data_IF_039450965643
#
_entry.id   IF_039450965643
#
_cell.length_a   1.000
_cell.length_b   1.000
_cell.length_c   1.000
_cell.angle_alpha   90.00
_cell.angle_beta   90.00
_cell.angle_gamma   90.00
#
_symmetry.space_group_name_H-M   'P 1'
#
loop_
_entity.id
_entity.type
_entity.pdbx_description
1 polymer ?
#
# COMPACT_ATOMS: atom_id res chain seq x y z
N UNK A 1 14.18 12.25 -54.95
CA UNK A 1 13.47 11.39 -55.64
C UNK A 1 12.44 11.77 -56.24
N UNK A 2 11.65 10.89 -57.32
CA UNK A 2 10.69 11.73 -58.11
C UNK A 2 9.38 10.51 -57.76
N UNK A 3 8.20 11.54 -57.89
CA UNK A 3 6.84 11.18 -57.74
C UNK A 3 6.35 9.60 -58.16
N UNK A 4 7.02 9.00 -59.15
CA UNK A 4 6.83 7.81 -60.07
C UNK A 4 7.24 6.52 -58.96
N UNK A 5 7.97 6.45 -58.16
CA UNK A 5 8.38 5.45 -56.91
C UNK A 5 7.40 5.67 -56.02
N UNK A 6 6.80 6.77 -55.79
CA UNK A 6 5.58 6.63 -54.53
C UNK A 6 4.48 5.66 -54.76
N UNK A 7 3.91 5.92 -56.25
CA UNK A 7 2.51 5.09 -56.44
C UNK A 7 2.90 3.94 -56.90
N UNK A 8 4.39 3.06 -57.51
CA UNK A 8 4.52 1.72 -57.62
C UNK A 8 4.04 1.17 -55.80
N UNK A 9 4.78 1.89 -54.83
CA UNK A 9 4.59 1.09 -53.73
C UNK A 9 3.49 0.77 -52.87
N UNK A 10 2.49 1.72 -53.31
CA UNK A 10 0.74 1.56 -53.22
C UNK A 10 0.02 0.38 -53.88
N UNK A 11 0.11 -0.19 -55.27
CA UNK A 11 -0.42 -0.95 -56.01
C UNK A 11 -0.39 -2.59 -55.53
N UNK A 12 0.37 -2.62 -54.61
CA UNK A 12 0.56 -4.22 -54.44
C UNK A 12 0.33 -4.59 -53.00
N UNK A 13 -1.58 -4.24 -52.67
CA UNK A 13 -2.33 -4.00 -51.82
C UNK A 13 -3.71 -4.63 -51.81
N UNK A 14 -3.45 -5.49 -52.41
CA UNK A 14 -5.42 -5.90 -52.72
C UNK A 14 -4.80 -7.60 -53.10
N UNK A 15 -4.13 -7.87 -51.81
CA UNK A 15 -4.77 -9.73 -51.54
C UNK A 15 -4.30 -10.05 -50.50
N UNK A 16 -5.43 -10.13 -49.59
CA UNK A 16 -5.31 -11.42 -48.61
C UNK A 16 -4.36 -11.46 -47.45
N UNK A 17 -4.50 -11.53 -46.22
CA UNK A 17 -4.15 -11.67 -44.98
C UNK A 17 -2.93 -11.50 -44.76
N UNK A 18 -2.44 -10.31 -43.64
CA UNK A 18 -1.70 -10.47 -42.65
C UNK A 18 -1.48 -8.82 -42.76
N UNK A 19 -2.38 -7.98 -41.71
CA UNK A 19 -2.65 -7.07 -41.05
C UNK A 19 -2.34 -7.14 -39.23
N UNK A 20 -0.86 -8.22 -39.86
CA UNK A 20 -0.37 -8.07 -38.16
C UNK A 20 0.86 -7.40 -37.99
N UNK A 21 0.99 -7.13 -37.12
CA UNK A 21 2.29 -6.04 -37.03
C UNK A 21 2.80 -4.71 -36.64
N UNK A 22 2.82 -4.57 -38.69
CA UNK A 22 3.29 -3.23 -38.82
C UNK A 22 3.41 -2.08 -38.71
N UNK A 23 1.94 -1.76 -38.20
CA UNK A 23 1.43 -0.35 -37.55
C UNK A 23 1.73 -0.02 -35.99
N UNK A 24 3.12 -1.05 -35.59
CA UNK A 24 3.45 -1.13 -33.64
C UNK A 24 4.94 -0.67 -34.33
N UNK A 25 5.99 -1.34 -35.72
CA UNK A 25 6.77 -1.28 -35.85
C UNK A 25 7.56 0.02 -35.43
N UNK A 26 8.13 0.07 -34.05
CA UNK A 26 9.05 1.55 -33.72
C UNK A 26 9.98 0.86 -34.87
N UNK A 27 10.47 2.27 -35.71
CA UNK A 27 11.50 1.93 -36.30
C UNK A 27 12.75 2.42 -35.26
N UNK A 28 13.82 1.13 -35.55
CA UNK A 28 15.19 1.10 -34.49
C UNK A 28 14.71 0.69 -33.48
N UNK A 29 13.73 -0.67 -33.20
CA UNK A 29 13.42 -1.10 -31.79
C UNK A 29 14.77 -2.49 -31.73
N UNK A 30 15.52 -2.21 -31.23
CA UNK A 30 16.62 -3.29 -31.27
C UNK A 30 15.79 -4.21 -30.13
N UNK A 31 15.78 -5.48 -30.95
CA UNK A 31 15.21 -6.64 -30.60
C UNK A 31 16.23 -7.40 -29.03
N UNK A 32 15.79 -6.99 -27.90
CA UNK A 32 16.08 -7.18 -27.08
C UNK A 32 16.59 -9.00 -26.93
N UNK A 33 17.94 -9.18 -27.25
CA UNK A 33 18.46 -10.86 -26.89
C UNK A 33 18.50 -11.14 -25.51
N UNK A 34 17.60 -12.03 -25.33
CA UNK A 34 18.06 -11.75 -23.84
C UNK A 34 19.18 -13.22 -23.57
N UNK A 35 19.73 -12.44 -23.38
CA UNK A 35 21.29 -13.13 -22.68
C UNK A 35 21.23 -14.54 -21.57
N UNK A 36 20.83 -15.38 -21.97
CA UNK A 36 20.92 -16.64 -20.70
C UNK A 36 21.97 -17.40 -20.38
N UNK A 37 22.21 -16.43 -19.33
CA UNK A 37 23.66 -16.86 -18.12
C UNK A 37 23.04 -17.82 -17.31
N UNK A 38 23.85 -18.42 -16.73
CA UNK A 38 23.82 -19.51 -15.39
C UNK A 38 23.38 -18.24 -14.37
N UNK A 39 22.49 -19.08 -13.78
CA UNK A 39 21.74 -18.59 -12.38
C UNK A 39 22.94 -18.13 -11.41
N UNK A 40 22.53 -17.30 -10.97
CA UNK A 40 23.54 -17.14 -9.95
C UNK A 40 23.44 -17.96 -8.59
N UNK A 41 24.22 -18.78 -7.80
CA UNK A 41 24.06 -19.44 -6.75
C UNK A 41 23.30 -18.60 -5.50
N UNK A 42 23.87 -17.68 -5.06
CA UNK A 42 23.33 -16.80 -4.62
C UNK A 42 22.91 -14.88 -4.72
N UNK A 43 21.22 -15.34 -4.36
CA UNK A 43 20.68 -13.98 -5.00
C UNK A 43 20.11 -13.20 -4.52
N UNK A 44 20.33 -11.70 -4.09
CA UNK A 44 19.58 -11.07 -3.25
C UNK A 44 18.59 -10.67 -3.78
N UNK A 45 17.03 -10.48 -2.88
CA UNK A 45 15.71 -10.59 -2.93
C UNK A 45 15.49 -9.79 -1.57
N UNK A 46 14.40 -9.27 -2.12
CA UNK A 46 13.15 -8.77 -0.90
C UNK A 46 11.98 -10.25 -0.99
N UNK A 47 11.40 -10.51 0.37
CA UNK A 47 10.65 -11.50 1.03
C UNK A 47 9.13 -10.86 0.15
N UNK A 48 9.12 -11.94 -0.54
CA UNK A 48 7.18 -11.47 -1.06
C UNK A 48 6.09 -11.41 -0.71
N UNK A 49 6.42 -11.27 1.06
CA UNK A 49 5.39 -11.41 1.92
C UNK A 49 4.30 -10.14 2.59
N UNK A 50 5.05 -10.04 3.10
CA UNK A 50 4.24 -8.43 4.28
C UNK A 50 5.48 -7.52 4.49
N UNK A 51 4.76 -6.52 4.12
CA UNK A 51 5.40 -4.85 3.83
C UNK A 51 6.39 -4.35 4.51
N UNK A 52 7.03 -5.22 5.70
CA UNK A 52 8.58 -5.39 6.27
C UNK A 52 9.39 -5.55 5.17
N UNK A 53 9.39 -5.82 4.26
CA UNK A 53 10.52 -5.63 3.24
C UNK A 53 11.80 -6.44 3.74
N UNK A 54 11.50 -7.46 4.28
CA UNK A 54 12.81 -8.27 4.66
C UNK A 54 13.91 -8.95 3.37
N UNK A 55 15.06 -8.37 3.75
CA UNK A 55 16.19 -8.98 3.09
C UNK A 55 16.08 -10.45 3.15
N UNK A 56 16.68 -11.00 1.51
CA UNK A 56 16.68 -12.44 1.49
C UNK A 56 17.83 -12.87 0.81
N UNK A 57 18.68 -14.07 0.58
CA UNK A 57 19.07 -14.50 0.15
C UNK A 57 18.70 -16.01 -0.43
N UNK A 58 18.32 -15.37 -1.90
CA UNK A 58 17.64 -16.90 -2.66
C UNK A 58 19.22 -17.70 -3.03
N UNK A 59 19.00 -19.14 -2.17
CA UNK A 59 20.32 -20.22 -2.86
C UNK A 59 19.89 -21.09 -3.87
N UNK A 60 20.94 -21.00 -4.78
CA UNK A 60 20.46 -21.72 -6.24
C UNK A 60 21.28 -22.81 -6.46
N UNK A 61 21.00 -23.70 -7.24
CA UNK A 61 22.14 -25.00 -7.44
C UNK A 61 21.19 -25.92 -8.96
N UNK A 62 21.67 -25.52 -9.93
CA UNK A 62 21.30 -26.30 -11.43
C UNK A 62 20.23 -25.45 -11.69
N UNK A 63 19.78 -23.97 -11.73
CA UNK A 63 18.45 -23.32 -12.10
C UNK A 63 17.47 -23.94 -11.05
N UNK A 64 17.55 -24.29 -9.73
CA UNK A 64 16.51 -24.15 -8.55
C UNK A 64 16.95 -24.11 -7.75
N UNK A 65 15.78 -23.37 -6.84
CA UNK A 65 15.87 -22.59 -4.91
C UNK A 65 16.26 -23.40 -4.69
N UNK A 66 17.27 -23.95 -3.54
CA UNK A 66 17.38 -24.97 -2.77
C UNK A 66 16.79 -24.54 -1.23
N UNK A 67 17.50 -23.33 -1.04
CA UNK A 67 17.20 -22.44 -0.04
C UNK A 67 16.89 -21.14 0.09
N UNK A 68 16.21 -20.74 1.08
CA UNK A 68 15.94 -19.16 1.72
C UNK A 68 16.34 -18.94 2.82
N UNK A 69 17.75 -18.00 2.68
CA UNK A 69 17.89 -17.80 3.49
C UNK A 69 18.25 -15.91 4.22
N UNK A 70 17.80 -15.59 5.51
CA UNK A 70 17.53 -14.42 5.69
C UNK A 70 18.91 -13.55 5.52
N UNK A 71 19.00 -12.05 4.84
CA UNK A 71 19.83 -11.37 4.76
C UNK A 71 20.37 -10.98 5.80
N UNK A 72 21.48 -11.00 6.35
CA UNK A 72 22.48 -10.51 7.72
C UNK A 72 22.73 -9.09 7.29
N UNK A 73 22.96 -8.21 6.32
CA UNK A 73 23.02 -7.07 6.25
C UNK A 73 22.12 -6.11 5.89
N UNK A 74 21.17 -6.98 6.08
CA UNK A 74 19.87 -5.98 5.25
C UNK A 74 19.36 -4.95 6.49
N UNK A 75 19.20 -3.63 6.63
CA UNK A 75 18.76 -3.21 7.74
C UNK A 75 17.05 -3.45 8.35
N UNK A 76 16.26 -3.92 7.40
CA UNK A 76 15.07 -4.17 7.95
C UNK A 76 14.97 -5.22 9.26
N UNK A 77 15.72 -6.22 8.75
CA UNK A 77 15.43 -7.48 9.30
C UNK A 77 17.11 -8.47 10.25
N UNK A 78 17.86 -7.68 9.89
CA UNK A 78 19.60 -7.63 10.18
C UNK A 78 19.49 -9.65 10.70
N UNK A 79 19.08 -10.47 9.55
CA UNK A 79 19.53 -11.59 9.66
C UNK A 79 18.48 -12.58 10.31
N UNK A 80 16.96 -11.72 10.29
CA UNK A 80 15.82 -12.22 10.78
C UNK A 80 15.08 -12.82 9.98
N UNK A 81 13.86 -13.97 9.68
CA UNK A 81 13.27 -13.81 8.84
C UNK A 81 11.76 -14.58 9.31
N UNK A 82 10.55 -14.42 9.52
CA UNK A 82 9.56 -15.52 9.99
C UNK A 82 9.46 -16.37 9.06
N UNK A 83 9.11 -17.78 9.47
CA UNK A 83 8.19 -18.79 8.51
C UNK A 83 7.87 -18.93 7.26
N UNK A 84 6.99 -17.64 6.59
CA UNK A 84 6.45 -17.67 5.52
C UNK A 84 7.83 -17.05 4.35
N UNK A 85 8.82 -16.47 5.05
CA UNK A 85 9.99 -15.83 4.35
C UNK A 85 10.53 -16.97 3.86
N UNK A 86 10.81 -17.87 4.88
CA UNK A 86 11.73 -18.94 5.02
C UNK A 86 11.29 -20.54 3.90
N UNK A 87 10.53 -20.38 3.93
CA UNK A 87 9.59 -21.07 3.15
C UNK A 87 8.99 -20.46 1.96
N UNK A 88 9.43 -19.55 1.43
CA UNK A 88 8.87 -19.08 0.61
C UNK A 88 8.26 -19.67 -1.10
N UNK A 89 9.98 -20.74 -1.49
CA UNK A 89 10.13 -20.83 -2.12
C UNK A 89 9.35 -22.40 -2.64
N UNK A 90 8.60 -22.60 -1.55
CA UNK A 90 7.51 -24.10 -1.72
C UNK A 90 6.41 -23.90 -3.03
N UNK A 91 5.76 -22.95 -2.40
CA UNK A 91 4.90 -21.89 -3.42
C UNK A 91 5.15 -22.43 -4.84
N UNK A 92 6.48 -21.85 -5.14
CA UNK A 92 6.64 -21.84 -6.74
C UNK A 92 6.77 -22.89 -7.28
N UNK A 93 7.08 -24.36 -6.82
CA UNK A 93 6.81 -25.90 -7.02
C UNK A 93 5.89 -26.57 -6.49
N UNK A 94 4.47 -26.27 -6.23
CA UNK A 94 3.59 -26.60 -6.27
C UNK A 94 2.03 -26.37 -6.68
N UNK A 95 0.91 -26.98 -7.51
CA UNK A 95 0.63 -26.25 -8.26
C UNK A 95 0.38 -25.53 -9.63
N UNK A 96 1.40 -25.41 -9.86
CA UNK A 96 1.76 -23.54 -10.36
C UNK A 96 1.28 -24.19 -12.02
N UNK A 97 0.77 -23.31 -12.49
CA UNK A 97 -0.50 -22.84 -14.02
C UNK A 97 1.59 -22.69 -14.61
N UNK A 98 1.43 -23.41 -15.64
CA UNK A 98 2.55 -23.35 -16.86
C UNK A 98 2.29 -23.59 -18.04
N UNK A 99 1.03 -23.61 -18.45
CA UNK A 99 0.21 -23.12 -19.63
C UNK A 99 -1.07 -21.86 -19.64
N UNK A 100 -1.31 -21.22 -21.23
CA UNK A 100 -2.62 -20.57 -20.62
C UNK A 100 -3.86 -21.57 -20.40
N UNK A 101 -4.75 -21.19 -19.98
CA UNK A 101 -6.06 -22.41 -20.14
C UNK A 101 -7.50 -21.27 -20.63
N UNK A 102 -7.69 -21.45 -21.70
CA UNK A 102 -9.10 -21.00 -22.11
C UNK A 102 -10.25 -21.62 -22.26
N UNK A 103 -10.89 -21.48 -21.27
CA UNK A 103 -12.32 -22.10 -21.05
C UNK A 103 -13.19 -21.94 -22.13
N UNK A 104 -13.80 -23.81 -22.47
CA UNK A 104 -14.65 -24.18 -23.63
C UNK A 104 -15.69 -23.88 -23.68
N UNK A 105 -16.21 -23.16 -23.10
CA UNK A 105 -17.87 -22.69 -23.48
C UNK A 105 -17.68 -21.31 -23.32
N UNK A 106 -16.51 -20.89 -23.22
CA UNK A 106 -16.49 -18.82 -23.37
C UNK A 106 -17.04 -18.64 -24.69
N UNK A 107 -18.00 -17.85 -23.72
CA UNK A 107 -18.98 -16.75 -24.48
C UNK A 107 -18.56 -15.81 -25.61
N UNK A 108 -19.26 -15.13 -26.18
CA UNK A 108 -18.79 -13.84 -27.25
C UNK A 108 -19.48 -12.38 -26.39
N UNK A 109 -18.05 -12.15 -25.64
CA UNK A 109 -18.69 -11.01 -24.85
C UNK A 109 -19.72 -10.07 -25.27
N UNK A 110 -18.91 -9.73 -26.83
CA UNK A 110 -19.57 -8.63 -27.65
C UNK A 110 -20.98 -8.70 -27.76
N UNK A 111 -21.54 -10.21 -27.67
CA UNK A 111 -22.86 -10.62 -27.93
C UNK A 111 -23.44 -10.60 -26.62
N UNK A 112 -22.73 -10.47 -25.58
CA UNK A 112 -23.48 -10.33 -24.24
C UNK A 112 -23.71 -12.15 -23.47
N UNK A 113 -22.95 -12.69 -24.36
CA UNK A 113 -23.39 -13.99 -24.04
C UNK A 113 -22.06 -14.46 -22.80
N UNK A 114 -22.72 -14.87 -21.71
CA UNK A 114 -21.97 -15.30 -20.59
C UNK A 114 -21.42 -17.11 -20.70
N UNK A 115 -20.53 -16.95 -20.42
CA UNK A 115 -20.17 -18.90 -19.80
C UNK A 115 -20.62 -19.36 -18.84
N UNK A 116 -21.65 -20.41 -19.26
CA UNK A 116 -22.41 -21.08 -18.27
C UNK A 116 -21.65 -21.96 -17.13
N UNK A 117 -20.49 -21.75 -17.34
CA UNK A 117 -19.49 -22.25 -15.97
C UNK A 117 -18.83 -21.05 -14.94
N UNK A 118 -19.21 -19.77 -15.47
CA UNK A 118 -18.72 -18.88 -14.57
C UNK A 118 -18.43 -19.23 -13.37
N UNK A 119 -18.02 -18.59 -13.35
CA UNK A 119 -17.21 -19.06 -11.34
C UNK A 119 -16.82 -20.10 -11.02
N UNK A 120 -16.53 -21.27 -12.19
CA UNK A 120 -16.06 -22.64 -11.54
C UNK A 120 -14.82 -22.71 -12.02
N UNK A 121 -13.68 -23.44 -11.19
CA UNK A 121 -12.03 -23.14 -11.39
C UNK A 121 -11.88 -25.29 -11.85
N UNK A 122 -12.45 -25.99 -12.36
CA UNK A 122 -12.62 -27.07 -12.08
C UNK A 122 -11.56 -27.18 -13.66
N UNK A 123 -10.77 -27.81 -13.92
CA UNK A 123 -9.57 -27.79 -14.92
C UNK A 123 -10.23 -28.53 -16.07
N UNK A 124 -10.94 -29.30 -16.11
CA UNK A 124 -11.69 -30.05 -16.97
C UNK A 124 -12.83 -29.04 -17.92
N UNK A 125 -13.03 -28.27 -17.50
CA UNK A 125 -13.94 -26.72 -17.99
C UNK A 125 -12.45 -26.07 -18.78
N UNK A 126 -11.53 -26.46 -18.90
CA UNK A 126 -10.72 -25.16 -19.82
C UNK A 126 -10.15 -25.92 -20.97
N UNK A 127 -9.72 -25.63 -21.81
CA UNK A 127 -8.33 -26.52 -22.92
C UNK A 127 -7.38 -25.68 -22.72
N UNK A 128 -5.71 -26.29 -22.73
CA UNK A 128 -4.76 -25.58 -23.29
C UNK A 128 -4.57 -24.75 -24.30
N UNK A 129 -4.13 -23.24 -24.25
CA UNK A 129 -4.05 -22.45 -25.40
C UNK A 129 -1.93 -22.52 -25.80
N UNK A 130 -2.08 -21.97 -27.05
CA UNK A 130 -0.49 -21.28 -26.86
C UNK A 130 -0.54 -20.11 -26.56
N UNK A 131 0.63 -19.58 -26.29
CA UNK A 131 0.61 -18.01 -25.68
C UNK A 131 0.19 -17.09 -26.99
N UNK A 132 0.72 -17.43 -28.16
CA UNK A 132 0.13 -16.69 -28.95
C UNK A 132 -1.20 -16.47 -29.63
N UNK A 133 -2.07 -17.78 -29.41
CA UNK A 133 -3.40 -17.87 -29.19
C UNK A 133 -4.33 -16.96 -28.08
N UNK A 134 -3.32 -16.83 -26.96
CA UNK A 134 -4.08 -16.83 -25.90
C UNK A 134 -3.99 -15.27 -25.81
N UNK A 135 -2.84 -14.26 -26.19
CA UNK A 135 -2.50 -13.11 -26.64
C UNK A 135 -3.12 -12.30 -27.65
N UNK A 136 -3.63 -13.41 -28.61
CA UNK A 136 -3.97 -12.85 -29.61
C UNK A 136 -5.94 -12.79 -29.51
N UNK A 137 -6.46 -13.71 -28.94
CA UNK A 137 -7.79 -14.03 -28.40
C UNK A 137 -8.14 -12.43 -27.39
N UNK A 138 -7.21 -12.26 -26.39
CA UNK A 138 -7.14 -11.45 -25.25
C UNK A 138 -6.89 -9.78 -25.83
N UNK A 139 -6.23 -9.76 -27.46
CA UNK A 139 -5.71 -8.39 -27.90
C UNK A 139 -7.27 -7.69 -28.55
N UNK A 140 -7.28 -9.07 -29.44
CA UNK A 140 -8.53 -8.64 -30.52
C UNK A 140 -9.58 -8.54 -29.25
N UNK A 141 -10.61 -9.40 -28.85
CA UNK A 141 -11.56 -8.79 -27.61
C UNK A 141 -11.67 -7.28 -27.01
N UNK A 142 -10.67 -7.25 -26.07
CA UNK A 142 -10.19 -5.94 -25.67
C UNK A 142 -10.47 -4.75 -26.36
N UNK A 143 -9.61 -4.81 -27.86
CA UNK A 143 -9.69 -3.97 -28.63
C UNK A 143 -11.29 -3.50 -29.63
N UNK A 144 -12.18 -4.75 -29.92
CA UNK A 144 -13.23 -4.55 -29.77
C UNK A 144 -14.42 -3.82 -28.98
N UNK A 145 -13.87 -4.38 -27.91
CA UNK A 145 -14.76 -4.01 -26.75
C UNK A 145 -14.60 -2.22 -26.67
N UNK A 146 -13.34 -2.07 -26.91
CA UNK A 146 -13.08 -0.52 -26.59
C UNK A 146 -13.30 0.15 -27.52
N UNK A 147 -13.36 -0.24 -28.98
CA UNK A 147 -13.85 0.15 -30.30
C UNK A 147 -15.13 0.25 -30.17
N UNK A 148 -15.98 -0.64 -29.79
CA UNK A 148 -17.47 -0.64 -29.67
C UNK A 148 -18.02 0.25 -28.41
N UNK A 149 -17.19 0.45 -27.34
CA UNK A 149 -17.76 0.57 -26.15
C UNK A 149 -16.82 1.99 -25.64
N UNK A 150 -15.91 1.80 -25.75
CA UNK A 150 -14.88 3.13 -25.35
C UNK A 150 -13.81 2.15 -24.15
N UNK A 151 -12.84 3.55 -23.85
CA UNK A 151 -11.87 2.53 -22.74
C UNK A 151 -12.20 1.91 -21.04
N UNK A 152 -13.54 3.04 -20.86
CA UNK A 152 -14.14 2.37 -19.78
C UNK A 152 -14.89 1.06 -19.65
N UNK A 153 -15.04 0.38 -20.92
CA UNK A 153 -15.54 -0.62 -20.60
C UNK A 153 -14.82 -2.08 -20.32
N UNK A 154 -13.22 -1.44 -20.22
CA UNK A 154 -12.41 -2.64 -20.11
C UNK A 154 -12.06 -2.08 -18.30
N UNK A 155 -11.58 -3.37 -17.81
CA UNK A 155 -11.46 -2.62 -16.04
C UNK A 155 -9.72 -3.45 -15.50
N UNK A 156 -8.96 -3.07 -15.06
CA UNK A 156 -7.63 -3.62 -14.69
C UNK A 156 -8.23 -3.79 -12.97
N UNK A 157 -7.38 -4.88 -12.11
CA UNK A 157 -7.22 -4.96 -11.43
C UNK A 157 -5.69 -5.83 -11.02
N UNK A 158 -5.56 -4.45 -10.17
CA UNK A 158 -4.17 -5.15 -9.63
C UNK A 158 -3.65 -5.46 -8.57
N UNK A 159 -2.27 -5.18 -8.29
CA UNK A 159 -1.91 -6.02 -6.63
C UNK A 159 -1.02 -5.10 -6.36
N UNK A 160 -0.61 -4.65 -5.00
CA UNK A 160 0.29 -4.29 -4.05
C UNK A 160 1.51 -5.67 -4.01
N UNK A 161 1.28 -6.71 -4.86
CA UNK A 161 2.38 -7.62 -5.01
C UNK A 161 3.18 -7.45 -6.50
N UNK A 162 2.86 -7.13 -6.86
CA UNK A 162 3.84 -6.74 -8.83
C UNK A 162 4.31 -5.95 -8.15
N UNK A 163 5.24 -6.32 -9.05
CA UNK A 163 6.82 -5.27 -9.44
C UNK A 163 6.49 -3.83 -9.70
N UNK A 164 7.65 -2.90 -9.45
CA UNK A 164 6.76 -1.71 -9.43
C UNK A 164 7.25 -1.22 -10.93
N UNK A 165 8.08 -2.15 -11.95
CA UNK A 165 7.68 -1.63 -13.53
C UNK A 165 6.16 -2.46 -13.74
N UNK A 166 6.00 -3.48 -12.76
CA UNK A 166 4.72 -4.04 -13.47
C UNK A 166 3.85 -2.80 -13.21
N UNK A 167 3.20 -2.37 -12.06
CA UNK A 167 2.19 -1.27 -11.75
C UNK A 167 2.53 -0.12 -12.81
N UNK A 168 3.66 0.05 -12.43
CA UNK A 168 3.91 1.15 -13.54
C UNK A 168 3.04 1.21 -15.22
N UNK A 169 3.52 -0.34 -15.60
CA UNK A 169 2.73 -0.91 -16.95
C UNK A 169 1.29 -0.46 -16.95
N UNK A 170 0.97 -1.16 -15.94
CA UNK A 170 -0.77 -1.33 -15.55
C UNK A 170 -1.50 0.46 -16.01
N UNK A 171 -0.36 1.04 -15.36
CA UNK A 171 -0.75 2.79 -15.66
C UNK A 171 -0.95 3.13 -17.19
N UNK A 172 0.26 2.93 -17.76
CA UNK A 172 1.03 3.31 -18.97
C UNK A 172 -0.54 2.57 -19.64
N UNK A 173 -1.01 1.11 -20.40
CA UNK A 173 -1.24 0.30 -20.91
C UNK A 173 -3.08 1.35 -20.35
N UNK A 174 -3.81 1.14 -19.13
CA UNK A 174 -4.73 1.42 -19.00
C UNK A 174 -5.18 3.18 -19.51
N UNK A 175 -4.36 3.97 -18.39
CA UNK A 175 -4.63 4.97 -19.26
C UNK A 175 -4.04 5.79 -19.82
N UNK A 176 -3.19 5.59 -20.92
CA UNK A 176 -2.27 6.33 -21.81
C UNK A 176 -2.79 5.28 -23.53
N UNK A 177 -3.14 4.02 -23.41
CA UNK A 177 -3.03 3.47 -24.16
C UNK A 177 -4.86 3.07 -24.40
N UNK A 178 -5.14 2.43 -23.57
CA UNK A 178 -6.85 2.15 -23.75
C UNK A 178 -7.59 3.78 -23.65
N UNK A 179 -7.18 4.52 -22.88
CA UNK A 179 -8.14 5.58 -22.73
C UNK A 179 -9.42 5.08 -21.62
N UNK A 180 -8.99 4.94 -20.84
CA UNK A 180 -9.65 3.74 -19.32
C UNK A 180 -9.02 4.48 -17.86
N UNK A 181 -10.10 4.91 -17.28
CA UNK A 181 -9.79 4.97 -15.93
C UNK A 181 -10.10 3.83 -14.69
N UNK A 182 -10.67 3.08 -15.44
CA UNK A 182 -11.17 1.63 -14.99
C UNK A 182 -9.79 0.87 -14.23
N UNK A 183 -9.20 1.53 -13.29
CA UNK A 183 -7.87 0.75 -12.66
C UNK A 183 -8.15 1.13 -11.38
N UNK A 184 -8.11 -0.40 -10.45
CA UNK A 184 -7.94 -0.30 -9.29
C UNK A 184 -6.93 -1.52 -8.77
N UNK A 185 -6.88 -1.66 -7.29
CA UNK A 185 -5.66 -2.35 -7.12
C UNK A 185 -6.25 -3.04 -5.47
N UNK A 186 -6.11 -4.39 -4.96
CA UNK A 186 -6.28 -4.68 -3.79
C UNK A 186 -5.56 -3.52 -2.51
N UNK A 187 -4.24 -2.76 -2.62
CA UNK A 187 -4.31 -1.68 -1.77
C UNK A 187 -5.22 -0.84 -1.62
N UNK A 188 -6.15 -0.49 -2.98
CA UNK A 188 -7.32 0.15 -2.43
C UNK A 188 -8.01 -0.31 -1.13
N UNK A 189 -8.23 -1.75 -0.71
CA UNK A 189 -9.11 -2.59 0.40
C UNK A 189 -8.28 -2.36 1.81
N UNK A 190 -6.76 -2.06 1.74
CA UNK A 190 -5.78 -1.86 2.95
C UNK A 190 -5.38 -0.78 2.98
N UNK A 191 -4.75 0.47 2.06
CA UNK A 191 -3.92 1.42 2.90
C UNK A 191 -4.56 2.42 2.18
N UNK A 192 -6.01 2.83 1.36
CA UNK A 192 -6.31 4.27 1.24
C UNK A 192 -6.48 4.92 2.39
N UNK A 193 -7.42 4.80 3.24
CA UNK A 193 -7.64 5.92 4.70
C UNK A 193 -6.34 6.24 5.60
N UNK A 194 -5.33 5.56 4.95
CA UNK A 194 -4.02 6.48 5.38
C UNK A 194 -3.17 7.35 4.65
N UNK A 195 -3.01 6.98 3.31
CA UNK A 195 -2.88 7.45 2.50
C UNK A 195 -3.53 8.91 2.45
N UNK A 196 -5.14 8.81 2.27
CA UNK A 196 -5.74 10.12 2.15
C UNK A 196 -5.31 10.86 3.55
N UNK A 197 -5.31 10.52 4.62
CA UNK A 197 -5.36 10.62 6.17
C UNK A 197 -4.28 11.62 6.22
N UNK A 198 -2.83 11.23 5.42
CA UNK A 198 -1.23 11.36 5.75
C UNK A 198 -1.18 12.65 4.14
N UNK A 199 -2.20 12.88 3.84
CA UNK A 199 -2.03 13.85 2.38
C UNK A 199 -3.08 14.89 3.05
N UNK A 200 -3.98 14.56 3.49
CA UNK A 200 -4.74 15.72 4.33
C UNK A 200 -3.94 16.25 5.58
N UNK A 201 -3.04 15.47 6.23
CA UNK A 201 -2.68 15.95 7.63
C UNK A 201 -1.20 16.52 7.41
N UNK A 202 -0.21 16.10 6.70
CA UNK A 202 0.88 16.03 6.28
C UNK A 202 1.27 16.33 4.90
N UNK A 203 0.33 16.55 4.00
CA UNK A 203 0.41 16.58 2.81
C UNK A 203 1.33 15.91 1.59
N UNK A 204 2.04 15.02 2.29
CA UNK A 204 2.60 13.33 1.84
C UNK A 204 1.44 12.30 2.13
N UNK A 205 1.81 11.25 1.40
CA UNK A 205 1.16 9.76 1.46
C UNK A 205 2.08 8.92 1.90
N UNK A 206 3.92 8.94 2.52
CA UNK A 206 4.71 7.92 3.16
C UNK A 206 4.87 8.16 4.62
N UNK A 207 4.46 7.38 5.07
CA UNK A 207 5.13 8.00 7.07
C UNK A 207 6.19 8.50 6.84
N UNK A 208 6.54 9.09 8.17
CA UNK A 208 7.07 10.47 8.24
C UNK A 208 8.19 9.25 9.23
N UNK A 209 8.16 8.13 9.00
CA UNK A 209 9.28 7.96 9.78
C UNK A 209 9.52 6.29 9.31
N UNK A 210 10.75 5.54 10.07
CA UNK A 210 11.32 4.83 9.29
C UNK A 210 11.32 3.50 10.56
N UNK A 211 12.15 2.03 10.24
CA UNK A 211 12.23 1.05 11.41
C UNK A 211 12.94 1.38 12.40
N UNK A 212 14.30 1.85 11.98
CA UNK A 212 15.09 2.77 13.26
C UNK A 212 14.60 3.50 14.64
N UNK A 213 13.27 4.14 13.72
CA UNK A 213 12.71 4.73 15.11
C UNK A 213 12.60 3.97 16.06
N UNK A 214 12.14 2.71 15.66
CA UNK A 214 11.93 1.49 16.91
C UNK A 214 12.99 1.70 17.78
N UNK A 215 14.12 1.54 17.63
CA UNK A 215 15.49 1.59 18.60
C UNK A 215 15.66 2.97 19.73
N UNK A 216 14.88 3.50 18.92
CA UNK A 216 15.38 5.52 19.20
C UNK A 216 13.59 5.53 20.57
N UNK A 217 12.31 5.08 20.18
CA UNK A 217 11.36 5.87 20.92
C UNK A 217 11.38 5.37 22.27
N UNK A 218 10.71 6.14 22.92
CA UNK A 218 10.53 5.93 24.48
C UNK A 218 9.54 5.23 25.08
N UNK A 219 8.12 5.62 23.81
CA UNK A 219 6.79 4.45 23.68
C UNK A 219 6.80 4.45 22.74
N UNK A 220 6.17 2.75 22.47
CA UNK A 220 5.81 2.26 21.25
C UNK A 220 3.99 1.89 21.20
N UNK A 221 3.27 2.28 20.41
CA UNK A 221 2.17 2.27 20.41
C UNK A 221 1.37 1.37 19.04
N UNK A 222 0.60 0.44 19.31
CA UNK A 222 -0.17 -0.77 18.53
C UNK A 222 -1.63 0.10 18.12
N UNK A 223 -2.37 0.15 16.94
CA UNK A 223 -3.42 0.78 16.72
C UNK A 223 -3.87 -0.24 15.28
N UNK A 224 -5.03 -0.84 15.70
CA UNK A 224 -5.70 -2.09 15.33
C UNK A 224 -4.50 -2.85 14.49
N UNK A 225 -3.76 -3.18 15.16
CA UNK A 225 -2.33 -3.85 14.92
C UNK A 225 -1.90 -5.12 15.13
N UNK A 226 -1.83 -6.01 15.23
CA UNK A 226 -1.06 -7.61 15.78
C UNK A 226 0.05 -7.75 14.95
N UNK A 227 0.79 -7.20 14.77
CA UNK A 227 2.18 -7.21 14.43
C UNK A 227 3.14 -8.56 14.13
N UNK A 228 2.55 -9.32 15.45
CA UNK A 228 3.30 -10.77 16.06
C UNK A 228 2.82 -11.93 15.08
N UNK A 229 1.69 -11.35 14.52
CA UNK A 229 0.95 -12.09 13.42
C UNK A 229 1.16 -11.81 12.19
N UNK A 230 1.27 -10.28 11.42
CA UNK A 230 1.00 -9.40 10.62
C UNK A 230 1.95 -9.27 10.39
N UNK A 231 3.29 -9.04 10.68
CA UNK A 231 4.68 -8.49 10.93
C UNK A 231 5.39 -8.65 11.52
N UNK A 232 5.75 -10.00 11.50
CA UNK A 232 6.43 -10.62 12.92
C UNK A 232 7.96 -9.99 13.04
N UNK A 233 8.93 -9.89 12.32
CA UNK A 233 10.06 -9.16 12.39
C UNK A 233 10.00 -7.71 13.19
N UNK A 234 9.05 -7.13 12.63
CA UNK A 234 8.64 -5.85 13.61
C UNK A 234 8.06 -6.01 14.81
N UNK A 235 7.49 -6.86 15.03
CA UNK A 235 6.98 -7.30 16.46
C UNK A 235 8.80 -7.29 17.21
N UNK A 236 9.70 -8.72 16.62
CA UNK A 236 10.46 -9.13 17.45
C UNK A 236 11.78 -7.64 17.57
N UNK A 237 11.60 -6.72 16.69
CA UNK A 237 12.28 -5.84 16.87
C UNK A 237 11.62 -4.95 18.25
N UNK A 238 10.36 -4.61 18.23
CA UNK A 238 10.15 -4.04 19.26
C UNK A 238 9.87 -4.61 20.90
N UNK A 239 9.76 -6.11 20.70
CA UNK A 239 10.12 -7.29 21.80
C UNK A 239 11.46 -7.27 22.38
N UNK A 240 12.45 -7.07 21.56
CA UNK A 240 13.72 -6.76 21.69
C UNK A 240 14.25 -5.88 22.91
N UNK A 241 13.59 -4.56 21.44
CA UNK A 241 13.94 -3.01 22.07
C UNK A 241 13.01 -2.87 23.78
N UNK A 242 12.26 -3.41 23.74
CA UNK A 242 11.20 -3.31 25.05
C UNK A 242 12.18 -4.15 26.06
N UNK A 243 12.43 -5.46 25.99
CA UNK A 243 13.66 -6.39 26.91
C UNK A 243 14.41 -5.70 27.36
N UNK A 244 15.49 -5.01 26.50
CA UNK A 244 16.73 -4.18 26.70
C UNK A 244 16.13 -2.56 27.57
N UNK A 245 15.14 -1.89 27.37
CA UNK A 245 15.16 -0.82 27.82
C UNK A 245 13.95 -0.25 28.64
N UNK A 246 12.78 -1.42 28.64
CA UNK A 246 11.72 -1.46 29.44
C UNK A 246 10.86 -0.46 29.03
N UNK A 247 10.62 -0.29 27.95
CA UNK A 247 9.79 1.15 27.34
C UNK A 247 8.14 1.00 27.79
N UNK A 248 7.34 1.75 28.05
CA UNK A 248 5.89 1.27 27.86
C UNK A 248 5.51 0.93 26.71
N UNK A 249 4.50 0.13 26.48
CA UNK A 249 3.49 0.01 25.45
C UNK A 249 2.22 -0.12 25.52
N UNK A 250 1.58 0.58 24.25
CA UNK A 250 0.21 0.56 24.04
C UNK A 250 -0.43 -0.65 23.34
N UNK A 251 -1.17 -1.37 23.03
CA UNK A 251 -2.14 -1.99 22.25
C UNK A 251 -3.77 -1.92 22.31
N UNK A 252 -4.01 -1.13 21.05
CA UNK A 252 -5.23 -0.87 21.04
C UNK A 252 -6.03 -1.41 20.13
N UNK A 253 -6.46 -2.48 20.97
CA UNK A 253 -6.86 -3.56 20.04
C UNK A 253 -8.30 -4.42 20.21
N UNK A 254 -9.04 -4.64 19.61
CA UNK A 254 -10.90 -5.22 20.33
C UNK A 254 -10.49 -6.64 21.14
N UNK A 255 -9.24 -7.38 20.95
CA UNK A 255 -9.15 -9.03 21.05
C UNK A 255 -7.50 -8.43 21.59
N UNK A 256 -7.62 -9.37 22.66
CA UNK A 256 -6.37 -9.57 23.24
C UNK A 256 -5.36 -10.83 22.08
N UNK A 257 -4.67 -9.85 21.42
CA UNK A 257 -3.74 -10.74 20.42
C UNK A 257 -2.54 -11.16 20.81
N UNK A 258 -2.10 -12.01 19.92
CA UNK A 258 -0.46 -12.36 20.55
C UNK A 258 0.34 -11.18 20.63
N UNK A 259 0.05 -10.14 19.85
CA UNK A 259 0.93 -8.69 20.15
C UNK A 259 0.66 -8.08 21.82
N UNK A 260 -0.61 -8.37 21.99
CA UNK A 260 -0.72 -7.88 23.82
C UNK A 260 0.17 -9.33 24.23
N UNK A 261 -0.32 -10.25 24.36
CA UNK A 261 -0.02 -11.54 25.03
C UNK A 261 2.05 -11.35 25.16
N UNK A 262 2.65 -11.15 24.10
CA UNK A 262 4.15 -11.30 23.76
C UNK A 262 4.69 -10.03 24.56
N UNK A 263 3.71 -8.55 24.49
CA UNK A 263 4.67 -7.83 24.78
C UNK A 263 4.33 -7.55 26.73
N UNK A 264 3.27 -8.62 27.05
CA UNK A 264 2.60 -8.71 28.89
C UNK A 264 4.05 -9.64 29.13
N UNK A 265 4.28 -11.00 28.37
CA UNK A 265 5.40 -11.70 28.58
C UNK A 265 6.51 -11.31 28.82
N UNK A 266 7.07 -10.15 28.40
CA UNK A 266 8.25 -9.68 28.78
C UNK A 266 8.12 -8.49 29.80
N UNK A 267 7.14 -7.63 29.92
CA UNK A 267 6.61 -7.17 31.31
C UNK A 267 5.39 -6.71 31.01
N UNK A 268 4.54 -7.22 31.92
CA UNK A 268 3.11 -6.73 32.10
C UNK A 268 2.90 -5.26 32.58
N UNK A 269 3.58 -4.69 33.59
CA UNK A 269 3.54 -3.35 34.46
C UNK A 269 3.84 -2.32 33.25
N UNK A 270 4.55 -2.44 32.37
CA UNK A 270 4.80 -1.48 31.10
C UNK A 270 3.77 -1.85 29.94
N UNK A 271 3.03 -2.89 29.52
CA UNK A 271 2.37 -2.85 28.86
C UNK A 271 0.78 -2.49 29.02
N UNK A 272 0.31 -1.87 28.31
CA UNK A 272 -1.46 -1.62 28.50
C UNK A 272 -1.94 -2.31 27.02
N UNK A 273 -3.26 -2.36 27.75
CA UNK A 273 -4.31 -2.98 26.31
C UNK A 273 -4.85 -2.10 26.78
N UNK A 274 -6.04 -1.43 25.74
CA UNK A 274 -7.09 -1.22 24.98
C UNK A 274 -7.96 -1.96 24.45
N UNK A 275 -8.91 -2.51 25.48
CA UNK A 275 -9.97 -3.72 24.41
C UNK A 275 -11.48 -2.51 24.15
N UNK A 276 -11.21 -2.00 22.98
CA UNK A 276 -12.06 -1.13 22.63
C UNK A 276 -12.33 -1.45 20.98
N UNK A 277 -13.48 -1.08 20.25
CA UNK A 277 -14.11 -0.98 19.18
C UNK A 277 -14.96 0.22 18.64
N UNK A 278 -14.28 0.60 17.49
CA UNK A 278 -14.81 1.95 17.65
C UNK A 278 -14.34 3.18 17.79
N UNK A 279 -13.51 3.11 18.82
CA UNK A 279 -13.43 3.93 20.25
C UNK A 279 -12.28 5.08 19.95
N UNK A 280 -11.61 4.72 18.66
CA UNK A 280 -10.13 5.18 18.36
C UNK A 280 -9.96 6.61 18.22
N UNK A 281 -10.76 7.16 17.43
CA UNK A 281 -10.75 9.27 17.90
C UNK A 281 -11.27 9.46 18.55
N UNK A 282 -11.79 8.90 19.74
CA UNK A 282 -11.96 9.44 20.90
C UNK A 282 -11.41 9.43 21.83
N UNK A 283 -10.14 7.90 22.30
CA UNK A 283 -9.38 7.80 22.65
C UNK A 283 -8.30 8.79 22.56
N UNK A 284 -7.82 9.20 21.50
CA UNK A 284 -6.54 10.51 21.17
C UNK A 284 -7.31 11.59 21.29
N UNK A 285 -8.17 12.13 21.40
CA UNK A 285 -9.16 13.58 21.81
C UNK A 285 -9.03 13.01 23.10
N UNK A 286 -9.44 12.34 23.98
CA UNK A 286 -9.22 11.75 25.70
C UNK A 286 -7.59 12.09 26.22
N UNK A 287 -6.77 11.64 25.35
CA UNK A 287 -5.44 11.33 25.53
C UNK A 287 -4.77 12.95 25.41
N UNK A 288 -5.51 13.88 24.18
CA UNK A 288 -5.20 15.06 24.40
C UNK A 288 -5.80 16.27 25.38
N UNK A 289 -7.29 16.08 26.01
CA UNK A 289 -7.30 16.55 26.92
C UNK A 289 -6.69 16.19 28.14
N UNK A 290 -6.47 15.14 28.46
CA UNK A 290 -5.60 14.40 29.87
C UNK A 290 -4.27 15.37 29.61
N UNK A 291 -3.95 15.82 28.47
CA UNK A 291 -2.43 16.07 28.50
C UNK A 291 -2.31 17.43 28.73
N UNK A 292 -3.34 18.32 27.82
CA UNK A 292 -3.29 19.77 28.13
C UNK A 292 -3.65 20.03 29.44
N UNK A 293 -4.64 19.71 30.18
CA UNK A 293 -5.11 19.25 31.76
C UNK A 293 -4.14 19.09 32.51
N UNK A 294 -3.39 17.80 31.95
CA UNK A 294 -2.77 17.55 33.79
C UNK A 294 -1.16 17.30 33.16
N UNK A 295 -1.07 17.70 32.28
CA UNK A 295 0.49 17.56 31.65
C UNK A 295 1.01 18.73 30.62
N UNK A 296 0.32 19.93 30.89
CA UNK A 296 0.83 20.93 29.83
C UNK A 296 2.14 20.87 29.64
N UNK A 297 3.46 20.80 30.16
CA UNK A 297 4.91 20.50 30.00
C UNK A 297 4.79 19.44 28.75
N UNK A 298 4.32 18.95 28.22
CA UNK A 298 4.09 17.95 27.23
C UNK A 298 3.38 18.83 25.83
N UNK A 299 2.68 19.50 25.94
CA UNK A 299 2.12 20.16 25.11
C UNK A 299 3.53 21.08 24.29
N UNK A 300 4.21 20.55 23.03
CA UNK A 300 4.99 21.57 21.91
C UNK A 300 4.36 23.03 21.64
N UNK A 301 4.11 23.89 22.32
CA UNK A 301 3.44 25.26 22.14
C UNK A 301 4.34 25.80 20.46
N UNK A 302 5.60 25.51 20.41
CA UNK A 302 6.47 26.58 19.69
C UNK A 302 6.17 25.18 18.25
N UNK A 303 5.76 24.17 18.15
CA UNK A 303 6.02 23.51 17.29
C UNK A 303 4.54 23.41 16.24
N UNK A 304 3.46 23.82 17.69
CA UNK A 304 1.97 23.98 16.77
C UNK A 304 1.94 25.47 16.33
N UNK A 305 2.23 26.43 16.39
CA UNK A 305 2.58 27.94 16.38
C UNK A 305 3.36 27.92 15.15
N UNK A 306 4.27 27.34 15.23
CA UNK A 306 5.25 27.49 13.49
C UNK A 306 4.85 26.99 12.81
N UNK A 307 4.38 25.60 12.74
CA UNK A 307 4.22 24.16 12.28
C UNK A 307 2.61 23.55 11.73
N UNK A 308 1.56 24.12 12.42
CA UNK A 308 0.46 23.41 11.97
C UNK A 308 -1.03 24.58 12.07
N UNK A 309 -1.67 24.50 11.64
CA UNK A 309 -2.61 25.49 10.89
C UNK A 309 -4.24 24.62 12.24
N UNK A 310 -4.95 25.99 12.61
CA UNK A 310 -5.62 25.25 13.33
C UNK A 310 -5.98 24.48 14.86
N UNK A 311 -4.64 24.89 15.51
CA UNK A 311 -3.89 24.21 16.57
C UNK A 311 -5.48 24.86 17.58
N UNK A 312 -5.52 26.25 17.90
CA UNK A 312 -6.50 26.62 18.62
C UNK A 312 -7.71 25.93 18.72
N UNK A 313 -8.36 25.46 18.13
CA UNK A 313 -9.53 25.31 17.66
C UNK A 313 -9.73 23.95 18.21
N UNK A 314 -8.92 23.12 17.85
CA UNK A 314 -8.48 21.86 17.90
C UNK A 314 -8.25 21.89 19.58
N UNK A 315 -7.77 22.36 20.46
CA UNK A 315 -7.15 22.02 21.90
C UNK A 315 -8.75 22.86 22.32
N UNK A 316 -9.30 24.08 21.68
CA UNK A 316 -10.61 24.44 22.53
C UNK A 316 -11.70 23.02 22.29
N UNK A 317 -11.97 22.75 21.18
CA UNK A 317 -12.79 21.40 21.49
C UNK A 317 -12.35 20.20 22.86
N UNK A 318 -11.25 19.95 22.38
CA UNK A 318 -10.73 18.69 22.98
C UNK A 318 -10.70 19.39 25.09
N UNK A 319 -10.62 20.23 25.01
CA UNK A 319 -10.86 21.05 26.52
C UNK A 319 -12.21 20.72 26.53
N UNK A 320 -13.02 20.87 25.84
CA UNK A 320 -14.35 21.13 26.16
C UNK A 320 -15.65 19.91 26.31
N UNK A 321 -15.09 19.21 24.95
CA UNK A 321 -15.92 17.88 25.33
C UNK A 321 -15.27 16.50 25.05
N UNK A 322 -13.98 16.45 25.32
CA UNK A 322 -13.51 14.93 25.59
C UNK A 322 -12.68 14.60 27.09
N UNK A 323 -13.26 15.12 28.09
CA UNK A 323 -12.58 14.50 29.27
C UNK A 323 -12.75 13.23 29.43
N UNK A 324 -11.31 11.93 29.78
CA UNK A 324 -11.80 10.53 29.69
C UNK A 324 -12.83 10.30 30.38
N UNK A 325 -13.72 10.60 31.58
CA UNK A 325 -15.34 10.78 31.75
C UNK A 325 -15.68 10.46 30.94
N UNK A 326 -16.36 11.34 29.90
CA UNK A 326 -16.73 11.71 28.96
C UNK A 326 -17.07 10.87 27.58
N UNK A 327 -15.98 10.15 27.88
CA UNK A 327 -15.99 8.92 26.55
C UNK A 327 -16.06 7.95 26.75
N UNK A 328 -16.36 7.23 28.11
CA UNK A 328 -16.19 6.34 28.47
C UNK A 328 -17.09 5.14 27.84
N UNK A 329 -18.49 6.14 27.12
CA UNK A 329 -19.36 5.10 26.48
C UNK A 329 -19.74 4.99 25.27
N UNK A 330 -18.30 5.33 24.59
CA UNK A 330 -17.64 5.59 23.15
C UNK A 330 -16.29 4.56 23.22
N UNK A 331 -15.15 4.69 24.18
CA UNK A 331 -14.20 3.86 24.39
C UNK A 331 -14.31 2.98 24.89
N UNK A 332 -15.22 2.77 26.12
CA UNK A 332 -15.63 1.85 27.06
C UNK A 332 -13.80 1.07 27.48
N UNK A 333 -13.11 2.45 28.11
CA UNK A 333 -12.08 2.52 28.83
C UNK A 333 -12.64 2.86 30.07
N UNK A 334 -11.99 2.89 30.85
CA UNK A 334 -11.98 3.37 32.03
C UNK A 334 -10.96 4.66 32.37
N UNK A 335 -11.83 6.01 32.56
CA UNK A 335 -10.94 7.12 32.67
C UNK A 335 -9.10 7.10 33.27
N UNK A 336 -9.26 6.62 34.43
CA UNK A 336 -7.68 6.47 34.98
C UNK A 336 -6.81 5.57 34.55
N UNK A 337 -7.66 4.58 33.26
CA UNK A 337 -6.32 4.03 32.44
C UNK A 337 -5.82 5.20 31.21
N UNK A 338 -6.99 5.97 30.83
CA UNK A 338 -6.56 6.91 29.72
C UNK A 338 -5.66 8.18 29.94
N UNK A 339 -5.91 8.44 31.90
CA UNK A 339 -5.01 9.58 32.59
C UNK A 339 -3.68 8.78 32.55
N UNK A 340 -3.61 7.56 32.63
CA UNK A 340 -2.43 6.44 32.86
C UNK A 340 -1.61 6.35 31.75
N UNK A 341 -1.97 6.25 30.54
CA UNK A 341 -1.67 6.35 29.44
C UNK A 341 -1.10 7.26 28.98
N UNK A 342 -1.74 8.42 28.85
CA UNK A 342 -1.75 10.21 28.83
C UNK A 342 -0.23 11.00 29.94
N UNK A 343 -0.05 10.11 31.02
CA UNK A 343 1.33 10.21 31.72
C UNK A 343 2.49 9.88 30.96
N UNK A 344 2.45 8.86 30.51
CA UNK A 344 3.12 7.56 29.81
C UNK A 344 3.33 8.66 28.25
N UNK A 345 2.29 8.42 28.03
CA UNK A 345 2.54 9.55 26.42
C UNK A 345 3.60 10.85 26.50
N UNK A 346 2.71 11.76 27.71
CA UNK A 346 3.57 12.78 28.36
C UNK A 346 4.84 13.28 28.24
N UNK A 347 5.31 11.78 29.52
CA UNK A 347 6.72 11.56 29.98
C UNK A 347 7.57 11.16 28.68
N UNK A 348 7.32 10.22 27.77
CA UNK A 348 8.13 9.59 26.48
C UNK A 348 8.10 11.25 25.81
N UNK A 349 7.03 11.93 25.60
CA UNK A 349 7.24 12.88 24.43
C UNK A 349 8.21 14.42 25.20
N UNK A 350 8.15 14.20 26.55
CA UNK A 350 9.09 15.22 27.12
C UNK A 350 10.77 14.64 26.70
N UNK A 351 10.67 13.52 27.42
CA UNK A 351 12.48 12.76 27.18
C UNK A 351 12.89 12.90 25.68
N UNK A 352 12.14 12.71 24.85
CA UNK A 352 12.51 12.49 23.56
C UNK A 352 12.69 14.21 22.97
N UNK A 353 11.77 15.04 23.29
CA UNK A 353 11.84 16.49 22.62
C UNK A 353 13.31 16.66 23.29
N UNK A 354 13.58 16.73 24.88
CA UNK A 354 14.99 17.15 25.73
C UNK A 354 15.82 16.51 24.82
N UNK A 355 16.36 14.96 24.18
CA UNK A 355 17.69 14.51 23.94
C UNK A 355 17.43 15.02 22.42
N UNK A 356 16.46 15.77 21.63
CA UNK A 356 16.43 15.47 19.89
C UNK A 356 16.53 14.02 19.55
N UNK A 357 15.79 13.51 19.86
CA UNK A 357 15.57 12.16 19.62
C UNK A 357 14.48 11.02 20.31
N UNK A 358 14.02 10.50 19.82
CA UNK A 358 12.92 9.46 20.56
C UNK A 358 11.18 10.32 20.97
N UNK A 359 10.32 9.47 21.87
CA UNK A 359 9.47 10.18 22.04
C UNK A 359 7.92 8.94 21.95
N UNK A 360 6.74 9.13 21.38
CA UNK A 360 6.08 8.18 20.93
C UNK A 360 5.75 7.77 19.61
N UNK A 361 6.31 6.36 19.37
CA UNK A 361 6.29 6.13 18.16
C UNK A 361 4.77 5.15 17.89
N UNK A 362 3.90 5.40 17.11
CA UNK A 362 2.52 5.15 16.47
C UNK A 362 2.55 4.15 15.67
N UNK A 363 2.73 2.28 15.46
CA UNK A 363 2.33 1.90 14.51
C UNK A 363 1.01 1.22 14.36
N UNK A 364 0.30 1.44 13.40
CA UNK A 364 -0.83 1.11 12.89
C UNK A 364 -1.47 0.15 11.74
N UNK A 365 -2.34 -0.45 11.69
CA UNK A 365 -2.27 -1.87 10.48
C UNK A 365 -4.21 -1.83 9.97
N UNK A 366 -4.38 -2.48 9.36
CA UNK A 366 -5.80 -3.15 9.14
C UNK A 366 -6.90 -2.31 9.88
N UNK A 367 -7.36 -2.38 11.09
CA UNK A 367 -8.00 -2.50 12.21
C UNK A 367 -8.38 -1.16 12.26
N UNK A 368 -7.79 0.00 11.77
CA UNK A 368 -7.61 1.56 11.90
C UNK A 368 -7.86 2.05 10.42
N UNK A 369 -7.22 1.17 9.44
CA UNK A 369 -7.69 1.51 7.83
C UNK A 369 -9.23 0.83 7.39
N UNK A 370 -9.46 0.06 7.79
CA UNK A 370 -10.49 -0.76 7.26
C UNK A 370 -12.03 -0.49 8.29
N UNK A 371 -11.96 0.85 8.39
CA UNK A 371 -13.30 1.24 8.94
C UNK A 371 -13.60 2.74 8.30
N UNK A 372 -15.45 2.82 8.85
CA UNK A 372 -15.88 3.84 7.91
C UNK A 372 -15.09 5.82 8.25
N UNK A 373 -14.90 5.36 9.38
CA UNK A 373 -14.22 6.83 9.70
C UNK A 373 -12.22 6.69 9.52
N UNK A 374 -11.67 5.56 8.73
CA UNK A 374 -10.59 5.02 9.05
C UNK A 374 -9.31 6.00 8.36
N UNK A 375 -10.05 7.66 7.27
CA UNK A 375 -8.66 8.73 7.23
C UNK A 375 -9.12 9.41 8.57
N UNK A 376 -10.44 9.89 9.25
CA UNK A 376 -10.57 10.30 10.35
C UNK A 376 -9.53 9.79 11.51
N UNK A 377 -9.35 8.32 11.63
CA UNK A 377 -8.60 7.72 12.91
C UNK A 377 -6.97 8.30 12.31
N UNK A 378 -6.75 8.19 10.71
CA UNK A 378 -5.10 8.97 10.92
C UNK A 378 -5.11 10.33 11.23
N UNK A 379 -5.77 11.34 10.91
CA UNK A 379 -5.83 12.55 11.65
C UNK A 379 -5.81 12.69 12.56
N UNK A 380 -6.56 12.01 13.75
CA UNK A 380 -6.62 12.29 15.01
C UNK A 380 -5.49 12.16 16.11
N UNK A 381 -4.87 10.47 15.14
CA UNK A 381 -3.49 10.23 16.06
C UNK A 381 -2.88 11.49 15.97
N UNK A 382 -2.42 11.75 14.33
CA UNK A 382 -1.57 12.84 13.60
C UNK A 382 -1.65 14.37 14.62
N UNK A 383 -2.83 14.21 15.14
CA UNK A 383 -3.45 15.69 15.75
C UNK A 383 -2.76 15.12 17.28
N UNK A 384 -2.87 14.41 17.85
CA UNK A 384 -2.44 14.29 19.41
C UNK A 384 -1.03 13.71 18.87
N UNK A 385 -0.12 13.82 18.02
CA UNK A 385 1.43 13.81 17.68
C UNK A 385 1.81 15.00 17.70
N UNK A 386 1.32 15.86 17.15
CA UNK A 386 1.72 17.02 16.42
C UNK A 386 1.66 18.05 17.82
N UNK A 387 0.41 17.77 18.79
CA UNK A 387 0.17 18.27 20.49
C UNK A 387 1.33 18.11 20.54
N UNK A 388 1.85 17.09 20.74
CA UNK A 388 3.03 16.15 22.20
C UNK A 388 4.27 16.89 21.03
N UNK A 389 4.66 17.57 20.20
CA UNK A 389 5.69 17.16 19.02
C UNK A 389 6.65 16.14 19.19
N UNK A 390 5.59 15.38 18.65
CA UNK A 390 5.83 13.45 18.06
C UNK A 390 6.39 13.69 16.69
N UNK A 391 6.52 14.50 15.59
CA UNK A 391 6.60 14.10 14.25
C UNK A 391 7.78 15.28 13.84
N UNK A 392 8.48 14.81 12.76
CA UNK A 392 9.70 15.35 12.40
C UNK A 392 11.21 14.78 13.17
N UNK A 393 10.87 14.15 14.05
CA UNK A 393 12.39 13.70 14.84
C UNK A 393 12.51 12.23 14.70
N UNK A 394 13.55 11.55 14.72
CA UNK A 394 13.61 10.21 15.14
C UNK A 394 13.58 9.23 16.00
N UNK A 395 13.12 8.68 16.36
CA UNK A 395 12.42 8.01 17.30
C UNK A 395 10.82 7.83 17.58
N UNK A 396 10.21 9.05 16.74
CA UNK A 396 8.90 9.47 16.96
C UNK A 396 7.78 9.37 15.73
N UNK A 397 6.67 9.37 15.64
CA UNK A 397 5.65 9.59 14.90
C UNK A 397 4.65 8.36 14.29
N UNK A 398 3.99 8.68 13.62
CA UNK A 398 2.89 8.19 12.86
C UNK A 398 3.69 7.22 12.28
N UNK A 399 3.27 6.29 12.30
CA UNK A 399 3.60 4.90 10.87
C UNK A 399 2.78 4.02 10.68
N UNK A 400 1.99 3.95 9.40
CA UNK A 400 1.39 3.21 8.79
C UNK A 400 1.99 1.85 8.57
N UNK A 401 2.05 0.91 9.00
CA UNK A 401 2.42 -0.48 8.96
C UNK A 401 1.30 -1.21 7.51
N UNK A 402 2.15 -0.82 6.23
CA UNK A 402 1.88 -1.66 5.18
C UNK A 402 2.09 -2.72 5.15
N UNK A 403 0.52 -3.88 4.63
CA UNK A 403 0.74 -4.44 4.27
C UNK A 403 1.00 -5.96 3.92
N UNK A 404 0.93 -5.17 2.21
CA UNK A 404 1.54 -5.63 0.89
C UNK A 404 3.08 -5.06 0.74
N UNK A 405 3.97 -6.32 0.12
CA UNK A 405 5.29 -5.95 0.42
C UNK A 405 5.80 -4.87 -0.97
N UNK A 406 4.56 -4.58 -2.16
CA UNK A 406 4.70 -3.29 -2.95
C UNK A 406 3.94 -2.57 -2.72
N UNK A 407 2.71 -2.64 -2.17
CA UNK A 407 1.05 -2.24 -1.69
C UNK A 407 1.90 0.09 -1.95
N UNK A 408 2.88 0.44 -1.25
CA UNK A 408 3.65 1.53 -1.57
C UNK A 408 3.90 2.05 -2.94
N UNK A 409 4.93 0.74 -3.97
CA UNK A 409 5.00 1.01 -5.38
C UNK A 409 3.55 1.32 -6.16
N UNK A 410 2.53 0.56 -5.70
CA UNK A 410 1.25 1.03 -6.32
C UNK A 410 0.72 2.23 -5.89
N UNK A 411 0.72 2.91 -4.86
CA UNK A 411 0.18 4.16 -4.78
C UNK A 411 1.47 5.00 -5.25
N UNK A 412 2.72 4.78 -5.44
CA UNK A 412 3.74 5.49 -5.96
C UNK A 412 3.88 5.34 -7.63
N UNK A 413 3.27 4.55 -8.22
CA UNK A 413 2.96 4.46 -9.58
C UNK A 413 1.53 4.85 -10.22
N UNK A 414 0.86 5.09 -9.49
CA UNK A 414 -0.88 6.14 -9.56
C UNK A 414 -1.57 4.79 -9.98
N UNK A 415 -1.53 3.84 -10.23
CA UNK A 415 -2.40 2.50 -10.44
C UNK A 415 -3.73 2.27 -9.68
N UNK A 416 -4.10 3.51 -9.10
CA UNK A 416 -5.75 3.69 -8.51
C UNK A 416 -6.52 4.45 -9.57
N UNK A 417 -7.92 4.24 -9.31
CA UNK A 417 -8.70 5.46 -10.60
C UNK A 417 -8.43 6.70 -10.06
N UNK A 418 -8.35 7.51 -10.66
CA UNK A 418 -8.15 9.20 -10.78
C UNK A 418 -6.73 9.49 -10.37
N UNK A 419 -6.17 8.71 -10.08
CA UNK A 419 -4.39 8.99 -10.50
C UNK A 419 -3.38 8.79 -11.46
N UNK A 420 -2.35 9.44 -11.09
CA UNK A 420 -1.58 9.35 -11.90
C UNK A 420 0.28 8.91 -11.13
N UNK A 421 1.73 8.56 -11.72
CA UNK A 421 2.75 8.53 -10.89
C UNK A 421 2.85 10.02 -9.70
N UNK A 422 3.49 9.33 -8.79
CA UNK A 422 3.47 10.02 -7.45
C UNK A 422 2.05 10.43 -6.67
N UNK A 423 1.15 9.77 -7.17
CA UNK A 423 -0.33 9.66 -6.70
C UNK A 423 -0.61 11.15 -6.45
N UNK A 424 -0.37 11.74 -7.16
CA UNK A 424 -0.79 12.96 -7.84
C UNK A 424 -2.09 13.13 -8.58
N UNK A 425 -3.32 13.60 -8.66
CA UNK A 425 -4.52 13.25 -9.26
C UNK A 425 -4.49 13.56 -10.50
N UNK A 426 -5.20 12.78 -11.68
CA UNK A 426 -4.99 12.71 -12.89
C UNK A 426 -6.19 14.15 -13.54
N UNK A 427 -6.32 15.17 -12.88
CA UNK A 427 -7.00 16.42 -12.87
C UNK A 427 -6.60 17.37 -12.99
N UNK A 428 -4.81 16.95 -12.42
CA UNK A 428 -3.90 18.05 -12.48
C UNK A 428 -3.31 18.22 -14.15
N UNK A 429 -3.47 19.36 -14.78
CA UNK A 429 -3.46 19.23 -16.38
C UNK A 429 -1.51 19.70 -16.24
N UNK A 430 -0.86 19.55 -15.66
CA UNK A 430 0.52 20.16 -15.70
C UNK A 430 1.32 18.64 -15.58
N UNK A 431 0.72 18.36 -14.54
CA UNK A 431 1.06 16.76 -14.48
C UNK A 431 0.73 15.70 -15.23
N UNK A 432 -0.40 15.84 -16.19
CA UNK A 432 -1.05 15.10 -17.52
C UNK A 432 0.12 15.44 -18.30
N UNK A 433 0.17 16.39 -18.57
CA UNK A 433 1.33 16.81 -19.73
C UNK A 433 2.63 16.55 -19.77
N UNK A 434 3.20 16.56 -18.71
CA UNK A 434 4.55 15.74 -17.98
C UNK A 434 4.65 14.38 -18.22
N UNK A 435 3.70 13.06 -17.46
CA UNK A 435 3.61 12.08 -18.05
C UNK A 435 3.03 11.48 -19.44
N UNK A 436 2.48 12.69 -20.31
CA UNK A 436 2.39 12.25 -21.35
C UNK A 436 3.89 12.65 -22.69
N UNK A 437 4.43 13.21 -22.03
CA UNK A 437 5.74 12.92 -22.55
C UNK A 437 6.81 12.26 -22.63
N UNK A 438 6.73 12.22 -21.20
CA UNK A 438 7.58 11.07 -20.34
C UNK A 438 7.22 9.15 -21.16
N UNK A 439 5.53 9.44 -21.36
CA UNK A 439 5.16 8.00 -21.99
C UNK A 439 5.45 8.15 -23.29
N UNK A 440 5.65 9.05 -23.85
CA UNK A 440 5.84 9.21 -25.70
C UNK A 440 4.48 9.20 -25.69
N UNK A 441 3.13 9.83 -25.11
CA UNK A 441 2.12 9.57 -25.87
C UNK A 441 1.74 10.90 -26.20
N UNK A 442 0.79 11.17 -27.52
CA UNK A 442 -0.18 12.14 -27.39
C UNK A 442 -0.97 12.94 -26.32
N UNK A 443 -0.21 14.33 -25.95
CA UNK A 443 -1.04 14.65 -24.57
C UNK A 443 -3.00 14.54 -24.22
N UNK A 444 -3.48 14.41 -25.55
CA UNK A 444 -5.03 14.37 -25.65
C UNK A 444 -5.40 13.22 -25.55
N UNK A 445 -4.56 12.00 -24.88
CA UNK A 445 -5.35 10.67 -24.94
C UNK A 445 -5.08 11.00 -23.47
N UNK A 446 -5.03 11.53 -22.46
CA UNK A 446 -4.57 11.77 -21.25
C UNK A 446 -6.08 12.74 -20.94
N UNK A 447 -5.96 13.70 -21.20
CA UNK A 447 -7.11 14.78 -21.63
C UNK A 447 -8.22 14.20 -21.29
N UNK A 448 -8.57 13.05 -22.59
CA UNK A 448 -9.76 12.13 -22.32
C UNK A 448 -9.77 11.69 -21.76
N UNK A 449 -8.52 10.65 -21.31
CA UNK A 449 -9.64 10.04 -20.16
C UNK A 449 -9.09 10.19 -18.50
N UNK A 450 -9.13 11.68 -18.45
CA UNK A 450 -9.21 12.71 -17.04
C UNK A 450 -10.76 12.91 -17.33
N UNK A 451 -11.67 13.07 -18.48
CA UNK A 451 -12.86 13.83 -18.71
C UNK A 451 -13.54 12.29 -18.51
N UNK A 452 -13.51 11.22 -18.74
CA UNK A 452 -13.83 10.11 -18.43
C UNK A 452 -14.51 9.71 -17.37
N UNK A 453 -16.08 9.49 -16.68
CA UNK A 453 -16.51 9.31 -16.00
C UNK A 453 -16.42 7.77 -15.62
N UNK A 454 -15.78 7.26 -14.40
CA UNK A 454 -15.68 5.99 -13.90
C UNK A 454 -17.02 5.58 -13.70
N UNK A 455 -18.13 4.87 -13.89
CA UNK A 455 -19.49 4.31 -13.27
C UNK A 455 -19.28 3.57 -12.45
N UNK A 456 -18.42 3.11 -11.84
CA UNK A 456 -18.29 2.40 -10.18
C UNK A 456 -18.35 0.68 -10.60
N UNK A 457 -18.24 0.29 -11.47
CA UNK A 457 -17.47 -0.62 -11.46
C UNK A 457 -16.87 -1.44 -10.38
N UNK A 458 -15.21 -0.89 -10.93
CA UNK A 458 -13.77 -0.94 -10.10
C UNK A 458 -14.07 -0.55 -8.43
N UNK A 459 -14.58 0.64 -8.31
CA UNK A 459 -14.95 1.24 -7.31
C UNK A 459 -16.26 0.67 -6.42
N UNK A 460 -17.03 0.18 -7.01
CA UNK A 460 -18.30 0.15 -6.06
C UNK A 460 -18.26 -1.17 -5.63
N UNK A 461 -17.42 -2.23 -6.39
CA UNK A 461 -16.80 -3.70 -5.72
C UNK A 461 -15.92 -3.43 -4.66
N UNK A 462 -15.71 -2.42 -4.23
CA UNK A 462 -14.98 -2.37 -3.05
C UNK A 462 -14.95 -1.67 -1.97
N UNK A 463 -16.23 -0.77 -2.44
CA UNK A 463 -16.91 0.74 -1.30
C UNK A 463 -17.61 0.30 -0.93
N UNK A 464 -18.47 -1.06 -0.73
CA UNK A 464 -19.71 -0.87 -0.36
C UNK A 464 -19.56 -1.99 1.40
#
# INVERSE_FOLDING_TARGET
>A
MRRRQFIKSTAATAALGNVSASAWAIPNSEKYQLQESAAPTDILAACPYCGVGCGTIIKTKNGRITHIVPDKDHPTNRGLQCIKGLTSAEAIYVNRLTKPLVRKDMSDPLRGKVSKTKGSYDLSLFREATWDEAEELVAEQVAEIVKTSGGNSVGLYGSGQLTLEGQYLENIFMKGILGSNTIEANARMCMTSAVTGYIKSLGSDTPPTCYEDVELADMICFWGHNPRGAHPILFWRVADYKSKKNIPTLVVDPRRTGTVMGLEDINPKTSHHFPTINGDISIHNALAHAIVERHPEAVAWDFLKQHTTGWEAYVEEVKKDYRPEDVVDRTKIAPEKIYEVAKLWAEASIAGRKRGNGGVLCIWGIGYNQHLHGQHNTMSLVNLMALTGNVGRPGCGPHSQTGQPNAMGERLTGGLTGRLPFNIGLDDAKHRAWCAEQWGIPQERLDKTAGMQNTGMAVGMMER
#
